data_IF_493017713992
#
_entry.id   IF_493017713992
#
_cell.length_a   1.000
_cell.length_b   1.000
_cell.length_c   1.000
_cell.angle_alpha   90.00
_cell.angle_beta   90.00
_cell.angle_gamma   90.00
#
_symmetry.space_group_name_H-M   'P 1'
#
loop_
_entity.id
_entity.type
_entity.pdbx_description
1 polymer ?
#
# COMPACT_ATOMS: atom_id res chain seq x y z
N UNK A 1 -17.04 -14.35 13.17
CA UNK A 1 -16.67 -12.89 13.34
C UNK A 1 -15.77 -11.85 14.61
N UNK A 2 -16.50 -12.30 15.21
CA UNK A 2 -16.32 -11.29 16.91
C UNK A 2 -14.47 -11.24 16.94
N UNK A 3 -14.34 -12.58 17.28
CA UNK A 3 -12.45 -12.88 17.06
C UNK A 3 -11.60 -11.69 16.05
N UNK A 4 -12.10 -12.14 14.78
CA UNK A 4 -11.10 -11.36 13.73
C UNK A 4 -10.97 -9.50 14.06
N UNK A 5 -12.39 -9.48 14.93
CA UNK A 5 -12.52 -8.15 14.80
C UNK A 5 -11.90 -7.50 16.18
N UNK A 6 -11.71 -8.26 16.91
CA UNK A 6 -11.30 -8.05 18.63
C UNK A 6 -9.79 -8.38 18.42
N UNK A 7 -9.23 -8.92 17.44
CA UNK A 7 -7.85 -8.83 17.12
C UNK A 7 -7.60 -7.71 16.44
N UNK A 8 -8.06 -7.58 15.29
CA UNK A 8 -7.67 -6.22 14.28
C UNK A 8 -7.58 -4.94 15.54
N UNK A 9 -8.89 -4.54 16.16
CA UNK A 9 -8.88 -3.54 17.29
C UNK A 9 -7.66 -4.13 18.40
N UNK A 10 -6.99 -4.92 18.78
CA UNK A 10 -6.15 -4.90 19.46
C UNK A 10 -5.40 -4.74 18.70
N UNK A 11 -4.60 -4.91 17.49
CA UNK A 11 -3.54 -4.56 16.75
C UNK A 11 -3.51 -3.26 16.69
N UNK A 12 -4.64 -2.68 16.07
CA UNK A 12 -4.99 -1.23 15.66
C UNK A 12 -4.80 -0.24 17.02
N UNK A 13 -5.18 -0.55 18.24
CA UNK A 13 -4.73 0.00 19.27
C UNK A 13 -3.58 -0.34 20.08
N UNK A 14 -2.78 -1.52 19.75
CA UNK A 14 -1.34 -1.71 19.84
C UNK A 14 -0.48 -0.53 18.81
N UNK A 15 -1.04 -0.55 17.95
CA UNK A 15 0.04 0.70 16.95
C UNK A 15 0.20 2.06 17.25
N UNK A 16 -1.59 2.40 17.71
CA UNK A 16 -1.65 4.06 18.27
C UNK A 16 -1.19 3.78 19.84
N UNK A 17 -1.20 3.26 20.60
CA UNK A 17 -0.21 3.11 21.87
C UNK A 17 1.05 3.22 21.94
N UNK A 18 1.50 3.02 20.86
CA UNK A 18 3.14 2.90 20.48
C UNK A 18 3.36 4.63 19.79
N UNK A 19 3.99 5.72 19.58
CA UNK A 19 4.36 6.13 18.70
C UNK A 19 4.99 6.16 17.32
N UNK A 20 4.95 5.08 16.81
CA UNK A 20 5.28 4.51 15.62
C UNK A 20 3.55 4.87 14.79
N UNK A 21 2.43 4.59 15.13
CA UNK A 21 1.33 5.28 14.35
C UNK A 21 1.06 6.67 14.07
N UNK A 22 1.47 7.14 14.70
CA UNK A 22 2.10 9.04 14.45
C UNK A 22 3.00 9.12 13.61
N UNK A 23 3.98 8.40 13.86
CA UNK A 23 5.09 9.10 13.17
C UNK A 23 4.96 8.71 11.59
N UNK A 24 4.49 7.65 11.26
CA UNK A 24 4.34 6.78 10.26
C UNK A 24 3.19 7.56 9.43
N UNK A 25 2.29 7.99 10.31
CA UNK A 25 0.71 8.77 9.47
C UNK A 25 1.42 10.13 9.49
N UNK A 26 2.22 11.00 10.39
CA UNK A 26 2.79 12.40 10.13
C UNK A 26 3.90 12.30 9.29
N UNK A 27 4.83 11.21 8.63
CA UNK A 27 5.72 11.12 7.50
C UNK A 27 4.84 10.96 6.37
N UNK A 28 3.66 10.14 6.48
CA UNK A 28 2.76 10.05 5.10
C UNK A 28 2.18 11.31 4.64
N UNK A 29 1.65 12.10 5.50
CA UNK A 29 1.08 13.39 5.56
C UNK A 29 2.15 14.17 5.05
N UNK A 30 3.28 14.45 5.49
CA UNK A 30 4.05 15.28 5.29
C UNK A 30 4.71 15.06 3.82
N UNK A 31 5.19 13.72 3.06
CA UNK A 31 5.53 13.23 2.19
C UNK A 31 4.76 13.25 1.02
N UNK A 32 3.29 13.08 1.30
CA UNK A 32 2.05 12.93 0.49
C UNK A 32 1.73 14.64 -0.11
N UNK A 33 1.90 15.67 0.78
CA UNK A 33 1.92 16.92 0.91
C UNK A 33 2.93 17.59 -0.08
N UNK A 34 4.11 17.12 0.13
CA UNK A 34 5.34 17.55 -0.80
C UNK A 34 5.38 17.16 -2.47
N UNK A 35 4.83 16.30 -2.53
CA UNK A 35 4.53 15.41 -3.42
C UNK A 35 3.09 16.34 -3.98
N UNK A 36 1.97 16.46 -3.58
CA UNK A 36 1.23 17.34 -4.15
C UNK A 36 1.87 18.74 -4.82
N UNK A 37 3.01 19.53 -3.49
CA UNK A 37 2.69 21.15 -3.98
C UNK A 37 4.14 21.00 -5.04
N UNK A 38 4.70 19.74 -5.02
CA UNK A 38 5.94 19.71 -5.85
C UNK A 38 5.40 19.78 -7.34
N UNK A 39 3.82 18.42 -7.86
CA UNK A 39 3.82 18.00 -8.82
C UNK A 39 2.52 19.56 -8.84
N UNK A 40 1.79 20.19 -8.38
CA UNK A 40 1.04 20.99 -8.71
C UNK A 40 1.72 22.53 -9.05
N UNK A 41 3.12 22.76 -8.49
CA UNK A 41 3.78 23.91 -8.82
C UNK A 41 4.50 23.62 -10.19
N UNK A 42 4.60 22.17 -10.75
CA UNK A 42 5.05 21.79 -11.91
C UNK A 42 3.78 21.70 -13.00
N UNK A 43 2.57 21.88 -12.37
CA UNK A 43 1.41 21.95 -13.67
C UNK A 43 0.79 23.35 -13.73
N UNK A 44 0.88 24.20 -12.84
CA UNK A 44 0.77 25.77 -12.68
C UNK A 44 1.88 26.32 -13.63
N UNK A 45 3.57 26.28 -13.77
CA UNK A 45 4.55 26.45 -14.49
C UNK A 45 4.14 25.84 -16.04
N UNK A 46 3.83 25.17 -16.04
CA UNK A 46 3.67 24.18 -17.32
C UNK A 46 1.98 25.17 -18.02
N UNK A 47 1.03 24.93 -17.13
CA UNK A 47 0.12 25.95 -17.62
C UNK A 47 0.33 27.59 -18.26
N UNK A 48 1.47 28.28 -17.67
CA UNK A 48 1.54 29.37 -17.51
C UNK A 48 2.69 29.64 -18.89
N UNK A 49 3.07 28.89 -19.21
CA UNK A 49 4.42 28.58 -20.43
C UNK A 49 3.27 28.36 -21.67
N UNK A 50 2.56 27.58 -21.72
CA UNK A 50 0.90 27.02 -22.70
C UNK A 50 0.65 28.69 -22.89
N UNK A 51 0.15 29.47 -22.03
CA UNK A 51 -0.08 30.98 -22.47
C UNK A 51 0.42 31.80 -23.09
N UNK A 52 1.87 31.62 -22.49
CA UNK A 52 2.90 32.40 -23.26
C UNK A 52 3.11 32.07 -24.44
N UNK A 53 3.03 30.93 -24.98
CA UNK A 53 3.29 30.83 -26.66
C UNK A 53 2.57 30.93 -27.66
N UNK A 54 1.34 31.17 -27.04
CA UNK A 54 -0.21 31.82 -28.12
C UNK A 54 -0.59 30.46 -28.76
N UNK A 55 0.19 28.74 -28.21
CA UNK A 55 -0.35 28.04 -28.74
C UNK A 55 -1.85 28.13 -28.23
N UNK A 56 -2.91 28.43 -29.46
CA UNK A 56 -4.23 28.52 -29.71
C UNK A 56 -4.63 26.67 -30.08
N UNK A 57 -4.67 25.57 -28.87
CA UNK A 57 -5.49 24.82 -29.30
C UNK A 57 -6.02 24.52 -27.99
N UNK A 58 -6.84 24.07 -27.98
CA UNK A 58 -7.75 23.55 -26.95
C UNK A 58 -7.56 22.43 -26.22
N UNK A 59 -6.01 22.29 -25.55
CA UNK A 59 -5.40 21.69 -24.65
C UNK A 59 -5.94 21.99 -23.36
N UNK A 60 -7.28 21.65 -23.19
CA UNK A 60 -7.40 21.60 -21.68
C UNK A 60 -6.70 21.24 -20.82
N UNK A 61 -5.74 20.99 -19.94
CA UNK A 61 -5.09 20.70 -19.32
C UNK A 61 -5.85 20.18 -18.45
N UNK A 62 -5.83 18.67 -18.74
CA UNK A 62 -6.54 17.71 -17.20
C UNK A 62 -6.31 17.56 -16.29
N UNK A 63 -6.60 18.32 -15.22
CA UNK A 63 -6.13 18.32 -13.66
C UNK A 63 -6.45 16.92 -13.13
N UNK A 64 -7.16 15.77 -12.98
CA UNK A 64 -7.12 14.66 -13.29
C UNK A 64 -5.73 13.54 -13.64
N UNK A 65 -5.48 14.22 -14.69
CA UNK A 65 -4.34 13.08 -15.70
C UNK A 65 -3.36 14.08 -15.70
N UNK A 66 -3.16 15.09 -15.53
CA UNK A 66 -1.47 15.61 -14.99
C UNK A 66 -1.06 16.47 -13.51
N UNK A 67 -2.35 16.26 -12.55
CA UNK A 67 -2.07 16.94 -10.75
C UNK A 67 -2.05 15.39 -10.57
N UNK A 68 -3.60 14.37 -10.46
CA UNK A 68 -3.97 13.73 -9.50
C UNK A 68 -2.93 12.48 -9.80
N UNK A 69 -3.27 11.62 -11.07
CA UNK A 69 -2.73 10.68 -11.67
C UNK A 69 -1.15 10.14 -11.27
N UNK A 70 -0.38 11.81 -11.22
CA UNK A 70 0.62 11.40 -10.65
C UNK A 70 1.00 11.66 -9.36
N UNK A 71 0.17 12.04 -8.94
CA UNK A 71 0.26 12.35 -7.38
C UNK A 71 0.00 10.63 -6.63
N UNK A 72 -1.47 10.08 -7.21
CA UNK A 72 -1.01 8.96 -6.79
C UNK A 72 -0.57 7.76 -7.33
N UNK A 73 0.00 7.70 -7.98
CA UNK A 73 1.07 6.91 -9.10
C UNK A 73 2.35 6.78 -7.83
N UNK A 74 2.90 8.13 -7.02
CA UNK A 74 3.81 8.19 -6.29
C UNK A 74 3.28 7.59 -4.87
N UNK A 75 2.64 7.09 -4.39
CA UNK A 75 2.05 6.60 -2.90
C UNK A 75 2.47 5.27 -3.32
N UNK A 76 2.74 4.77 -4.28
CA UNK A 76 3.79 3.84 -4.56
C UNK A 76 4.92 3.83 -3.65
N UNK A 77 5.63 4.82 -3.95
CA UNK A 77 7.05 5.30 -3.01
C UNK A 77 6.73 5.31 -1.84
N UNK A 78 5.21 5.88 -1.14
CA UNK A 78 5.56 5.92 0.54
C UNK A 78 5.01 4.88 0.56
N UNK A 79 4.78 3.92 -0.15
CA UNK A 79 4.05 2.52 0.44
C UNK A 79 5.40 1.48 0.68
N UNK A 80 6.68 1.67 -0.43
CA UNK A 80 7.58 0.83 -0.27
C UNK A 80 8.53 1.22 0.59
N UNK A 81 8.50 2.46 1.38
CA UNK A 81 9.12 2.86 2.96
C UNK A 81 8.38 3.00 3.85
N UNK A 82 7.11 2.79 3.65
CA UNK A 82 6.29 2.82 4.92
C UNK A 82 5.71 1.88 5.51
N UNK A 83 5.48 0.92 4.77
CA UNK A 83 4.49 -0.08 4.94
C UNK A 83 5.72 -1.49 5.66
N UNK A 84 6.92 -1.54 5.34
CA UNK A 84 7.34 -2.22 6.39
C UNK A 84 7.35 -1.99 7.92
N UNK A 85 7.69 -0.56 7.98
CA UNK A 85 7.48 -0.20 9.61
C UNK A 85 6.47 -0.42 10.40
N UNK A 86 4.81 -0.28 9.59
CA UNK A 86 3.94 -1.25 9.86
C UNK A 86 4.24 -2.65 10.20
N UNK A 87 4.35 -3.16 9.00
CA UNK A 87 4.47 -5.01 9.15
C UNK A 87 5.12 -5.65 10.10
N UNK A 88 6.52 -5.01 10.09
CA UNK A 88 7.77 -5.67 10.74
C UNK A 88 7.66 -6.08 12.07
N UNK A 89 6.66 -5.27 12.73
CA UNK A 89 6.19 -6.02 14.13
C UNK A 89 5.30 -7.03 14.07
N UNK A 90 4.51 -6.42 13.55
CA UNK A 90 3.49 -8.00 13.26
C UNK A 90 3.27 -9.20 13.85
N UNK A 91 4.03 -9.68 13.96
CA UNK A 91 4.59 -10.86 14.08
C UNK A 91 5.63 -11.21 15.10
N UNK A 92 6.89 -10.38 14.29
CA UNK A 92 8.11 -10.72 15.04
C UNK A 92 8.40 -9.93 16.42
N UNK A 93 7.35 -9.26 16.75
CA UNK A 93 7.49 -8.69 17.75
C UNK A 93 6.58 -9.82 18.76
N UNK A 94 5.81 -10.49 18.93
CA UNK A 94 4.93 -11.82 19.24
C UNK A 94 6.01 -13.02 19.44
N UNK A 95 6.71 -13.11 18.72
CA UNK A 95 7.47 -14.29 18.80
C UNK A 95 8.85 -13.41 19.74
N UNK A 96 9.75 -12.73 19.78
CA UNK A 96 10.53 -12.27 20.93
C UNK A 96 10.15 -11.90 21.98
N UNK A 97 8.88 -11.64 22.23
CA UNK A 97 8.12 -11.59 23.69
C UNK A 97 8.16 -12.67 24.03
N UNK A 98 8.21 -13.75 23.62
CA UNK A 98 6.65 -15.39 23.56
C UNK A 98 5.72 -15.09 23.61
N UNK A 99 4.79 -14.29 23.58
CA UNK A 99 3.18 -14.21 23.82
C UNK A 99 2.92 -14.86 22.37
N UNK A 100 3.94 -15.42 21.21
CA UNK A 100 3.09 -16.02 20.47
C UNK A 100 2.69 -17.71 20.99
N UNK A 101 2.88 -17.84 21.91
CA UNK A 101 2.65 -19.51 22.20
C UNK A 101 1.24 -18.87 22.87
N UNK A 102 1.00 -18.24 23.74
CA UNK A 102 -0.10 -17.80 23.83
C UNK A 102 -1.47 -18.06 23.34
N UNK A 103 -0.83 -17.10 22.00
CA UNK A 103 -1.96 -17.13 20.85
C UNK A 103 -2.17 -18.30 20.18
N UNK A 104 -1.17 -19.44 20.21
CA UNK A 104 -1.51 -20.02 19.21
C UNK A 104 -2.05 -21.39 20.34
N UNK A 105 -1.99 -21.27 21.63
CA UNK A 105 -3.02 -22.16 22.48
C UNK A 105 -4.20 -21.63 23.00
N UNK A 106 -4.52 -20.58 22.34
CA UNK A 106 -5.66 -20.08 22.46
C UNK A 106 -7.16 -20.79 21.63
N UNK A 107 -8.35 -20.98 22.19
CA UNK A 107 -9.51 -21.66 20.94
C UNK A 107 -9.85 -20.47 19.78
N UNK A 108 -8.57 -19.90 19.62
CA UNK A 108 -8.72 -19.33 18.20
C UNK A 108 -8.34 -19.65 17.06
N UNK A 109 -8.95 -19.75 15.69
CA UNK A 109 -8.30 -20.72 14.73
C UNK A 109 -7.33 -19.89 14.07
N UNK A 110 -6.33 -20.10 13.35
CA UNK A 110 -5.15 -19.50 12.66
C UNK A 110 -5.49 -18.35 11.66
N UNK A 111 -6.76 -18.60 10.76
CA UNK A 111 -7.60 -18.05 9.77
C UNK A 111 -7.94 -16.86 10.70
N UNK A 112 -8.72 -17.17 11.81
CA UNK A 112 -9.03 -16.06 12.51
C UNK A 112 -7.97 -14.78 13.13
N UNK A 113 -6.66 -15.54 13.34
CA UNK A 113 -5.89 -14.68 14.06
C UNK A 113 -4.93 -13.54 12.57
N UNK A 114 -4.71 -14.83 11.74
CA UNK A 114 -3.99 -13.63 10.32
C UNK A 114 -4.88 -13.07 10.04
N UNK A 115 -6.46 -13.18 9.81
CA UNK A 115 -6.93 -12.46 8.93
C UNK A 115 -7.29 -10.96 10.23
N UNK A 116 -7.38 -11.22 11.56
CA UNK A 116 -6.98 -10.08 12.41
C UNK A 116 -6.36 -9.19 12.21
N UNK A 117 -4.72 -9.65 12.48
CA UNK A 117 -3.80 -8.91 11.96
C UNK A 117 -3.40 -8.27 10.75
N UNK A 118 -4.56 -8.63 9.64
CA UNK A 118 -4.22 -8.55 8.37
C UNK A 118 -5.25 -7.42 8.26
N UNK A 119 -6.40 -7.08 9.12
CA UNK A 119 -7.22 -6.07 8.69
C UNK A 119 -6.56 -5.01 10.12
N UNK A 120 -6.01 -5.15 11.02
CA UNK A 120 -5.34 -4.15 12.00
C UNK A 120 -4.38 -3.51 11.02
N UNK A 121 -3.67 -3.85 10.39
CA UNK A 121 -2.62 -3.21 9.47
C UNK A 121 -3.26 -2.78 8.59
N UNK A 122 -4.25 -3.24 7.65
CA UNK A 122 -5.42 -2.58 6.58
C UNK A 122 -5.87 -0.96 7.00
N UNK A 123 -6.43 -1.53 8.83
CA UNK A 123 -6.95 -0.08 9.56
C UNK A 123 -6.17 0.24 9.60
N UNK A 124 -4.89 0.59 9.41
CA UNK A 124 -3.73 1.91 9.96
C UNK A 124 -3.26 2.43 8.42
N UNK A 125 -3.27 1.23 7.64
CA UNK A 125 -3.26 2.27 6.02
C UNK A 125 -4.46 2.61 5.43
N UNK A 126 -5.21 2.70 5.94
CA UNK A 126 -6.41 2.90 5.94
C UNK A 126 -6.76 4.16 6.46
N UNK A 127 -6.46 4.70 7.34
CA UNK A 127 -6.21 5.90 7.90
C UNK A 127 -5.42 6.61 7.30
N UNK A 128 -3.46 5.87 6.97
CA UNK A 128 -3.22 6.46 6.76
C UNK A 128 -4.21 7.42 4.77
N UNK A 129 -4.53 6.25 4.09
CA UNK A 129 -5.13 6.71 2.79
C UNK A 129 -6.45 7.73 3.05
N UNK A 130 -6.79 7.96 4.35
CA UNK A 130 -8.38 8.79 4.27
C UNK A 130 -7.44 10.51 4.80
N UNK A 131 -6.24 10.54 5.60
CA UNK A 131 -4.96 11.35 5.47
C UNK A 131 -4.69 12.40 4.12
N UNK A 132 -4.68 11.04 3.24
CA UNK A 132 -4.17 11.61 1.98
C UNK A 132 -5.29 12.38 1.56
N UNK A 133 -6.86 11.88 1.64
CA UNK A 133 -8.26 12.50 1.09
C UNK A 133 -7.96 13.76 1.61
N UNK A 134 -7.60 14.53 2.32
CA UNK A 134 -7.76 15.84 2.94
C UNK A 134 -6.89 16.75 2.06
N UNK A 135 -6.09 16.25 1.87
CA UNK A 135 -5.22 17.01 0.68
C UNK A 135 -5.68 16.81 -0.78
N UNK A 136 -6.65 15.92 -1.10
CA UNK A 136 -7.47 15.74 -2.37
C UNK A 136 -8.31 17.11 -2.06
N UNK A 137 -9.17 16.72 -0.78
CA UNK A 137 -9.91 18.15 -0.66
C UNK A 137 -9.61 19.82 -0.93
N UNK A 138 -8.68 19.46 -0.64
CA UNK A 138 -8.21 20.94 -0.76
C UNK A 138 -8.15 21.05 -2.31
N UNK A 139 -7.96 20.01 -3.50
CA UNK A 139 -7.36 20.62 -4.37
C UNK A 139 -8.96 20.28 -5.10
N UNK A 140 -10.45 19.63 -4.54
CA UNK A 140 -11.69 19.99 -4.72
C UNK A 140 -12.58 21.62 -5.00
N UNK A 141 -11.39 22.55 -3.56
CA UNK A 141 -11.78 23.39 -3.08
C UNK A 141 -10.94 24.76 -4.35
N UNK A 142 -10.06 24.41 -4.82
CA UNK A 142 -9.60 25.65 -6.06
C UNK A 142 -9.31 24.87 -7.22
N UNK A 143 -10.00 23.68 -7.67
CA UNK A 143 -10.27 23.33 -9.21
C UNK A 143 -11.78 22.78 -9.10
N UNK A 144 -11.81 21.73 -10.36
CA UNK A 144 -13.02 20.96 -10.38
C UNK A 144 -12.63 19.47 -11.07
N UNK A 145 -11.73 19.07 -10.22
CA UNK A 145 -11.42 17.55 -10.58
C UNK A 145 -12.68 16.70 -10.38
N UNK A 146 -12.11 15.76 -10.96
CA UNK A 146 -13.48 14.56 -11.37
C UNK A 146 -13.40 13.44 -9.91
N UNK A 147 -14.14 13.24 -9.55
CA UNK A 147 -14.01 12.32 -8.55
C UNK A 147 -14.46 10.54 -8.48
N UNK A 148 -14.67 10.38 -10.03
CA UNK A 148 -14.65 8.91 -10.08
C UNK A 148 -13.39 8.23 -10.38
N UNK A 149 -12.44 8.95 -11.27
CA UNK A 149 -10.95 8.90 -11.18
C UNK A 149 -10.42 8.89 -9.75
N UNK A 150 -10.74 9.52 -8.88
CA UNK A 150 -10.19 9.48 -7.59
C UNK A 150 -10.60 8.13 -6.92
N UNK A 151 -11.69 7.88 -6.76
CA UNK A 151 -12.61 7.13 -6.48
C UNK A 151 -12.40 5.78 -6.46
N UNK A 152 -12.15 5.02 -7.61
CA UNK A 152 -11.33 3.95 -8.07
C UNK A 152 -9.60 3.81 -7.83
N UNK A 153 -9.07 5.12 -8.14
CA UNK A 153 -7.96 4.83 -7.72
C UNK A 153 -7.16 4.76 -6.18
N UNK A 154 -8.63 5.31 -5.17
CA UNK A 154 -8.57 5.29 -4.02
C UNK A 154 -8.85 3.21 -3.78
N UNK A 155 -9.24 2.79 -4.69
CA UNK A 155 -10.00 1.62 -4.46
C UNK A 155 -8.43 0.87 -4.97
N UNK A 156 -7.91 1.08 -5.99
CA UNK A 156 -6.75 -0.03 -5.99
C UNK A 156 -5.55 0.63 -5.10
N UNK A 157 -5.35 1.32 -4.71
CA UNK A 157 -4.63 1.91 -3.39
C UNK A 157 -5.22 0.58 -2.52
N UNK A 158 -5.91 0.60 -1.89
CA UNK A 158 -6.20 -0.11 -1.19
C UNK A 158 -5.85 -1.77 -1.08
N UNK A 159 -6.24 -2.08 -2.71
CA UNK A 159 -5.76 -3.74 -2.56
C UNK A 159 -4.34 -3.51 -2.83
N UNK A 160 -3.90 -2.90 -3.43
CA UNK A 160 -2.18 -2.46 -3.74
C UNK A 160 -2.04 -2.82 -2.19
N UNK A 161 -2.09 -2.04 -0.91
CA UNK A 161 -1.61 -1.76 -0.06
C UNK A 161 -1.79 -3.03 0.84
N UNK A 162 -2.98 -3.72 0.50
CA UNK A 162 -3.17 -5.11 0.87
C UNK A 162 -2.55 -6.19 0.45
N UNK A 163 -1.70 -6.19 -1.19
CA UNK A 163 -0.44 -6.79 -1.50
C UNK A 163 0.40 -6.71 -0.62
N UNK A 164 0.97 -5.56 -0.15
CA UNK A 164 2.21 -5.18 0.40
C UNK A 164 1.80 -5.96 1.86
N UNK A 165 0.49 -5.46 2.48
CA UNK A 165 0.43 -5.95 3.86
C UNK A 165 0.63 -7.20 4.00
N UNK A 166 -0.06 -8.11 2.98
CA UNK A 166 0.22 -9.59 3.18
C UNK A 166 1.54 -10.13 3.19
N UNK A 167 2.74 -9.50 2.04
CA UNK A 167 4.04 -10.02 1.90
C UNK A 167 4.47 -9.99 3.33
N UNK A 168 4.58 -8.32 3.97
CA UNK A 168 4.97 -8.08 5.26
C UNK A 168 4.78 -8.73 6.09
N UNK A 169 3.29 -9.16 6.51
CA UNK A 169 3.12 -10.28 7.15
C UNK A 169 3.88 -11.62 7.05
N UNK A 170 4.24 -12.39 5.90
CA UNK A 170 4.61 -13.58 5.70
C UNK A 170 6.28 -13.18 6.20
N UNK A 171 6.82 -11.99 6.01
CA UNK A 171 8.03 -11.79 6.26
C UNK A 171 8.49 -10.97 8.16
N UNK A 172 7.31 -10.63 8.28
CA UNK A 172 7.48 -10.79 9.90
C UNK A 172 7.22 -12.47 10.58
N UNK A 173 6.43 -13.41 10.23
CA UNK A 173 6.02 -14.06 10.36
C UNK A 173 7.39 -15.45 10.24
N UNK A 174 8.07 -14.88 9.71
CA UNK A 174 9.47 -15.69 9.60
C UNK A 174 10.86 -15.84 10.39
N UNK A 175 10.59 -14.63 10.91
CA UNK A 175 11.69 -13.59 11.76
C UNK A 175 11.46 -13.36 13.22
N UNK A 176 12.28 -13.93 14.26
CA UNK A 176 11.96 -13.25 15.48
C UNK A 176 12.53 -11.65 16.19
N UNK A 177 13.54 -10.97 14.51
CA UNK A 177 13.88 -10.24 15.28
C UNK A 177 13.32 -9.16 13.92
N UNK A 178 12.22 -7.38 14.45
CA UNK A 178 11.78 -6.53 13.74
C UNK A 178 12.50 -5.87 12.98
N UNK A 179 13.61 -6.01 13.50
CA UNK A 179 14.98 -4.93 12.16
C UNK A 179 14.96 -6.02 10.90
N UNK A 180 15.53 -7.45 11.05
CA UNK A 180 15.57 -8.11 10.12
C UNK A 180 14.42 -8.48 9.17
N UNK A 181 13.05 -8.37 10.14
CA UNK A 181 11.37 -7.95 9.18
C UNK A 181 11.61 -6.97 8.36
N UNK A 182 12.02 -6.16 9.13
CA UNK A 182 11.73 -4.36 8.56
C UNK A 182 12.24 -4.25 7.11
N UNK A 183 13.86 -4.49 7.43
CA UNK A 183 14.90 -5.01 6.37
C UNK A 183 14.45 -5.41 5.05
N UNK A 184 14.33 -7.37 5.48
CA UNK A 184 13.81 -8.22 4.44
C UNK A 184 12.53 -7.46 3.97
N UNK A 185 11.65 -7.10 4.62
CA UNK A 185 10.18 -6.39 3.75
C UNK A 185 10.68 -5.55 2.80
N UNK A 186 11.23 -4.77 3.31
CA UNK A 186 11.84 -3.58 2.29
C UNK A 186 12.60 -3.63 1.10
N UNK A 187 13.52 -4.92 1.21
CA UNK A 187 14.34 -5.85 0.06
C UNK A 187 13.25 -6.41 -0.61
N UNK A 188 12.22 -6.64 -0.51
CA UNK A 188 11.37 -7.53 -1.38
C UNK A 188 9.95 -7.04 -1.99
N UNK A 189 9.69 -5.50 -1.17
CA UNK A 189 8.90 -4.53 -2.17
C UNK A 189 10.08 -3.74 -3.08
N UNK A 190 11.17 -3.58 -2.69
CA UNK A 190 12.15 -2.76 -3.80
C UNK A 190 12.25 -3.68 -5.03
N UNK A 191 12.44 -5.63 -4.91
CA UNK A 191 12.32 -5.83 -5.61
C UNK A 191 11.19 -6.19 -6.46
N UNK A 192 10.17 -6.11 -5.89
CA UNK A 192 8.77 -5.95 -6.79
C UNK A 192 8.61 -4.69 -7.03
N UNK A 193 9.13 -3.85 -7.16
CA UNK A 193 8.99 -1.94 -7.70
C UNK A 193 10.65 -2.43 -8.79
N UNK A 194 11.48 -2.77 -8.87
CA UNK A 194 12.39 -2.80 -9.82
C UNK A 194 12.08 -4.53 -10.83
N UNK A 195 11.29 -4.78 -10.60
CA UNK A 195 10.61 -5.96 -11.56
C UNK A 195 9.83 -5.10 -12.80
N UNK A 196 9.59 -3.47 -12.81
CA UNK A 196 8.65 -2.85 -13.44
C UNK A 196 9.62 -2.48 -14.50
N UNK A 197 10.52 -1.92 -14.11
CA UNK A 197 11.49 -1.54 -14.56
C UNK A 197 12.95 -2.56 -15.93
N UNK A 198 12.59 -3.61 -15.09
CA UNK A 198 13.29 -4.86 -16.03
C UNK A 198 12.59 -4.93 -17.38
N UNK A 199 11.09 -5.00 -17.14
CA UNK A 199 10.56 -4.81 -18.64
C UNK A 199 10.51 -3.99 -19.30
N UNK A 200 10.21 -2.42 -19.07
CA UNK A 200 10.79 -1.56 -20.33
C UNK A 200 12.24 -1.66 -20.83
N UNK A 201 13.28 -2.50 -20.40
CA UNK A 201 14.56 -2.63 -20.64
C UNK A 201 15.03 -3.58 -21.29
N UNK A 202 13.81 -4.67 -21.57
CA UNK A 202 13.87 -6.28 -22.52
C UNK A 202 13.26 -6.18 -23.17
N UNK A 203 13.10 -7.43 -24.17
CA UNK A 203 12.24 -7.09 -24.88
C UNK A 203 11.00 -7.66 -24.96
N UNK A 204 10.07 -7.39 -25.74
CA UNK A 204 8.29 -7.50 -26.01
C UNK A 204 7.68 -8.45 -25.18
N UNK A 205 8.36 -9.59 -25.02
CA UNK A 205 8.07 -11.32 -24.33
C UNK A 205 8.19 -10.86 -22.66
N UNK A 206 9.54 -10.49 -22.14
CA UNK A 206 9.94 -10.62 -21.02
C UNK A 206 8.64 -8.98 -20.72
N UNK A 207 9.06 -7.71 -21.54
CA UNK A 207 7.63 -6.43 -21.19
C UNK A 207 6.26 -7.13 -20.31
N UNK A 208 6.03 -8.34 -21.37
CA UNK A 208 4.84 -9.34 -21.10
C UNK A 208 4.63 -9.75 -19.36
N UNK A 209 5.42 -10.32 -19.28
CA UNK A 209 5.49 -11.42 -18.36
C UNK A 209 5.83 -10.57 -17.12
N UNK A 210 6.81 -9.35 -16.99
CA UNK A 210 6.73 -8.31 -15.80
C UNK A 210 5.78 -7.53 -15.57
N UNK A 211 5.15 -7.07 -16.80
CA UNK A 211 3.61 -5.87 -16.51
C UNK A 211 2.61 -6.72 -15.48
N UNK A 212 2.69 -8.10 -16.02
CA UNK A 212 1.65 -9.25 -15.61
C UNK A 212 2.15 -9.37 -14.08
N UNK A 213 3.19 -9.74 -13.54
CA UNK A 213 3.77 -9.90 -12.46
C UNK A 213 3.75 -8.81 -11.61
N UNK A 214 3.89 -7.34 -12.08
CA UNK A 214 4.17 -6.42 -11.12
C UNK A 214 2.85 -5.49 -10.55
N UNK A 215 2.55 -5.26 -9.60
CA UNK A 215 1.69 -4.67 -8.64
C UNK A 215 1.48 -3.23 -8.62
N UNK A 216 2.61 -2.76 -9.40
CA UNK A 216 1.89 -1.35 -9.69
C UNK A 216 1.21 -1.28 -11.09
N UNK A 217 1.99 -1.59 -12.04
CA UNK A 217 1.28 -2.03 -13.54
C UNK A 217 -0.38 -1.93 -13.71
N UNK A 218 -0.62 -3.05 -12.47
CA UNK A 218 -2.19 -3.00 -12.36
C UNK A 218 -2.95 -2.44 -11.41
N UNK A 219 -2.12 -1.08 -10.62
CA UNK A 219 -2.86 0.39 -10.15
C UNK A 219 -3.13 0.86 -11.15
N UNK A 220 -2.05 1.40 -12.45
CA UNK A 220 -1.93 2.51 -13.50
C UNK A 220 -3.60 2.44 -14.26
N UNK A 221 -4.44 1.35 -14.15
CA UNK A 221 -5.67 1.59 -14.89
C UNK A 221 -6.99 1.96 -13.75
N UNK A 222 -6.68 1.62 -12.30
CA UNK A 222 -7.47 2.61 -11.85
C UNK A 222 -6.78 3.80 -11.12
N UNK A 223 -5.77 4.16 -11.54
CA UNK A 223 -5.55 5.80 -11.31
C UNK A 223 -6.24 6.43 -12.57
N UNK A 224 -6.47 6.49 -13.87
CA UNK A 224 -7.25 5.98 -14.92
C UNK A 224 -8.61 6.61 -14.52
N UNK A 225 -9.13 5.67 -13.94
CA UNK A 225 -10.72 5.96 -13.46
C UNK A 225 -11.05 4.33 -14.04
N UNK A 226 -10.47 3.19 -14.34
CA UNK A 226 -10.81 2.34 -14.96
C UNK A 226 -10.42 1.26 -14.02
N UNK A 227 -11.86 0.17 -13.99
CA UNK A 227 -11.95 -0.96 -13.09
C UNK A 227 -12.04 -2.19 -13.62
N UNK A 228 -10.81 -2.85 -14.31
CA UNK A 228 -11.01 -3.91 -14.47
C UNK A 228 -10.76 -4.92 -14.00
N UNK A 229 -11.56 -6.41 -14.27
CA UNK A 229 -12.12 -7.72 -13.35
C UNK A 229 -10.52 -8.66 -13.02
N UNK A 230 -9.71 -8.06 -14.25
CA UNK A 230 -8.51 -8.77 -14.30
C UNK A 230 -7.68 -8.54 -13.18
N UNK A 231 -7.50 -6.88 -13.11
CA UNK A 231 -7.14 -6.53 -12.08
C UNK A 231 -7.03 -6.77 -10.08
N UNK A 232 -8.73 -6.61 -10.21
CA UNK A 232 -9.18 -6.88 -9.02
C UNK A 232 -9.19 -8.49 -8.87
N UNK A 233 -9.00 -9.44 -9.74
CA UNK A 233 -8.94 -10.85 -9.63
C UNK A 233 -6.96 -11.09 -8.96
N UNK A 234 -6.35 -10.28 -9.74
CA UNK A 234 -4.49 -10.25 -9.37
C UNK A 234 -4.98 -10.12 -7.75
N UNK A 235 -5.21 -8.71 -7.46
CA UNK A 235 -5.13 -8.34 -5.96
C UNK A 235 -5.86 -9.19 -5.11
N UNK A 236 -6.95 -9.77 -5.12
CA UNK A 236 -7.18 -11.10 -4.22
C UNK A 236 -6.52 -11.85 -3.96
N UNK A 237 -6.13 -12.50 -5.44
CA UNK A 237 -5.15 -13.80 -5.58
C UNK A 237 -3.98 -13.59 -4.99
N UNK A 238 -3.36 -12.42 -5.47
CA UNK A 238 -2.11 -11.91 -4.40
C UNK A 238 -2.10 -12.21 -3.00
N UNK A 239 -2.97 -11.06 -2.67
CA UNK A 239 -3.44 -11.30 -0.98
C UNK A 239 -3.70 -12.44 -0.54
N UNK A 240 -4.64 -13.14 -0.78
CA UNK A 240 -4.79 -14.65 -0.95
C UNK A 240 -3.68 -15.54 -0.51
N UNK A 241 -3.26 -15.76 -1.40
CA UNK A 241 -1.90 -16.67 -1.80
C UNK A 241 -0.71 -15.75 -0.40
N UNK A 242 -0.61 -14.89 -0.14
CA UNK A 242 0.43 -14.00 0.78
C UNK A 242 -0.14 -14.34 1.81
N UNK A 243 -1.52 -14.58 2.51
CA UNK A 243 -1.95 -15.14 3.86
C UNK A 243 -1.80 -16.82 3.97
N UNK A 244 -2.25 -17.11 2.56
CA UNK A 244 -2.21 -18.53 2.60
C UNK A 244 -0.72 -18.84 2.74
N UNK A 245 0.06 -18.53 2.51
CA UNK A 245 2.10 -18.76 3.20
C UNK A 245 2.22 -17.76 4.42
N UNK A 246 1.73 -17.00 4.74
CA UNK A 246 1.64 -16.86 6.10
C UNK A 246 0.59 -17.55 7.40
N UNK A 247 -0.15 -18.48 6.78
CA UNK A 247 -0.84 -19.71 7.65
C UNK A 247 0.58 -20.65 7.62
N UNK A 248 0.77 -21.15 6.71
CA UNK A 248 1.62 -22.34 6.75
C UNK A 248 3.19 -21.82 7.46
N UNK A 249 3.24 -20.45 7.51
CA UNK A 249 4.74 -20.49 8.29
C UNK A 249 4.34 -20.56 10.01
N UNK A 250 2.83 -19.82 10.65
CA UNK A 250 2.63 -19.68 11.56
C UNK A 250 2.14 -21.13 11.93
N UNK A 251 1.34 -21.87 11.09
CA UNK A 251 1.47 -23.51 11.66
C UNK A 251 2.56 -24.30 11.71
N UNK A 252 3.42 -24.00 10.85
CA UNK A 252 4.98 -24.64 11.29
C UNK A 252 6.00 -24.06 12.45
N UNK A 253 5.38 -23.36 13.09
CA UNK A 253 6.14 -22.88 14.51
C UNK A 253 5.22 -23.53 15.71
N UNK A 254 4.22 -24.00 15.21
CA UNK A 254 3.32 -24.93 16.32
C UNK A 254 3.75 -26.68 16.40
N UNK A 255 4.57 -26.68 15.03
CA UNK A 255 4.87 -28.21 15.21
C UNK A 255 6.78 -28.23 15.99
N UNK A 256 7.38 -27.35 15.91
CA UNK A 256 8.77 -26.93 16.25
C UNK A 256 8.63 -26.32 18.10
N UNK A 257 7.37 -26.39 19.09
CA UNK A 257 7.41 -25.91 20.20
C UNK A 257 6.89 -27.67 21.15
#
# INVERSE_FOLDING_TARGET
>A
MTNILAIAQKELKAYFSSPIAYIVIGFWSLLYGYFLVAILSYFVRQSMQMNQFGMQGPQSMNVNQQLIRPLLQNVNILVLFLMPMVTMRTYSEEKRSGTIELLLTSPITDFQIIMGKFLGAMALYGVMLLVSLIHIGILFRFGNPEWKPIATAYLGLLLMGGCFISVGLLISSLTNNQIIAGMATFGVFLLLWVVNWIGSFSGPTVDRITQYLSIIDHFDDFAKGIVDTSHLIYYISFISFGLFLTAKSVDSERWRG
#
